data_IF_928209474602
#
_entry.id   IF_928209474602
#
_cell.length_a   1.000
_cell.length_b   1.000
_cell.length_c   1.000
_cell.angle_alpha   90.00
_cell.angle_beta   90.00
_cell.angle_gamma   90.00
#
_symmetry.space_group_name_H-M   'P 1'
#
loop_
_entity.id
_entity.type
_entity.pdbx_description
1 polymer ?
#
# COMPACT_ATOMS: atom_id res chain seq x y z
N UNK A 1 23.27 -3.52 -62.45
CA UNK A 1 22.95 -3.42 -61.49
C UNK A 1 21.59 -4.09 -60.74
N UNK A 2 21.65 -4.26 -59.96
CA UNK A 2 20.95 -5.20 -58.67
C UNK A 2 20.67 -6.65 -59.23
N UNK A 3 21.17 -7.45 -58.33
CA UNK A 3 20.35 -8.92 -58.49
C UNK A 3 20.29 -9.62 -57.38
N UNK A 4 19.21 -10.49 -57.12
CA UNK A 4 19.12 -10.94 -56.11
C UNK A 4 18.17 -10.99 -54.63
N UNK A 5 17.20 -11.50 -54.91
CA UNK A 5 16.48 -12.82 -54.30
C UNK A 5 15.56 -12.36 -52.98
N UNK A 6 14.77 -12.77 -52.47
CA UNK A 6 14.12 -13.80 -51.72
C UNK A 6 12.68 -14.46 -52.25
N UNK A 7 12.32 -15.35 -51.67
CA UNK A 7 10.88 -16.18 -51.69
C UNK A 7 11.19 -17.27 -50.06
N UNK A 8 10.10 -17.28 -49.54
CA UNK A 8 9.59 -17.98 -48.35
C UNK A 8 8.19 -18.27 -48.56
N UNK A 9 7.45 -19.44 -47.79
CA UNK A 9 7.72 -20.40 -48.61
C UNK A 9 5.73 -21.36 -48.04
N UNK A 10 5.51 -22.25 -48.45
CA UNK A 10 4.48 -23.24 -48.45
C UNK A 10 3.99 -23.54 -47.16
N UNK A 11 2.15 -23.58 -47.61
CA UNK A 11 1.29 -23.95 -46.35
C UNK A 11 1.39 -25.62 -46.27
N UNK A 12 1.09 -26.34 -45.70
CA UNK A 12 0.34 -27.43 -45.25
C UNK A 12 1.00 -28.74 -45.01
N UNK A 13 1.22 -28.95 -43.54
CA UNK A 13 -0.02 -30.59 -43.42
C UNK A 13 1.09 -31.57 -43.35
N UNK A 14 1.12 -32.31 -42.08
CA UNK A 14 1.04 -33.37 -40.90
C UNK A 14 1.80 -34.65 -40.50
N UNK A 15 2.30 -34.07 -39.19
CA UNK A 15 2.79 -35.20 -38.62
C UNK A 15 2.51 -34.48 -36.89
N UNK A 16 1.32 -35.45 -36.74
CA UNK A 16 0.04 -35.70 -35.52
C UNK A 16 1.12 -36.01 -34.09
N UNK A 17 1.10 -35.16 -33.39
CA UNK A 17 1.43 -35.89 -31.62
C UNK A 17 0.21 -34.96 -31.46
N UNK A 18 -0.92 -35.48 -30.42
CA UNK A 18 -2.27 -35.48 -30.34
C UNK A 18 -1.43 -35.05 -28.91
N UNK A 19 -0.96 -33.58 -28.88
CA UNK A 19 -0.74 -33.05 -27.03
C UNK A 19 -1.92 -32.57 -26.37
N UNK A 20 -2.27 -33.48 -25.41
CA UNK A 20 -3.24 -32.98 -24.61
C UNK A 20 -3.75 -31.61 -24.39
N UNK A 21 -4.90 -30.94 -24.82
CA UNK A 21 -5.48 -29.61 -24.70
C UNK A 21 -4.81 -29.13 -23.46
N UNK A 22 -3.99 -28.30 -22.92
CA UNK A 22 -3.99 -27.99 -21.68
C UNK A 22 -4.64 -26.98 -21.44
N UNK A 23 -5.67 -27.23 -20.51
CA UNK A 23 -6.74 -26.49 -20.04
C UNK A 23 -6.76 -24.87 -20.05
N UNK A 24 -6.96 -24.22 -21.02
CA UNK A 24 -6.88 -22.61 -20.96
C UNK A 24 -7.19 -22.18 -19.37
N UNK A 25 -7.84 -22.57 -18.65
CA UNK A 25 -7.71 -22.15 -17.13
C UNK A 25 -6.29 -22.03 -16.57
N UNK A 26 -5.60 -22.74 -16.82
CA UNK A 26 -4.14 -22.89 -16.05
C UNK A 26 -2.94 -22.13 -16.75
N UNK A 27 -3.49 -20.72 -17.15
CA UNK A 27 -2.81 -19.55 -17.21
C UNK A 27 -1.55 -19.55 -15.50
N UNK A 28 -0.22 -19.93 -15.70
CA UNK A 28 -0.17 -19.50 -14.88
C UNK A 28 0.01 -17.52 -14.21
N UNK A 29 -0.35 -17.87 -13.29
CA UNK A 29 -0.83 -16.12 -12.53
C UNK A 29 0.56 -15.95 -12.53
N UNK A 30 1.10 -14.74 -13.36
CA UNK A 30 2.51 -13.93 -12.95
C UNK A 30 1.90 -13.63 -11.32
N UNK A 31 2.85 -14.06 -10.39
CA UNK A 31 2.32 -13.52 -9.13
C UNK A 31 2.79 -11.88 -9.24
N UNK A 32 1.79 -11.11 -9.24
CA UNK A 32 1.73 -9.86 -8.63
C UNK A 32 2.94 -9.27 -7.64
N UNK A 33 2.86 -8.12 -7.24
CA UNK A 33 3.28 -7.50 -6.51
C UNK A 33 2.96 -8.45 -5.03
N UNK A 34 4.19 -8.64 -3.92
CA UNK A 34 4.06 -9.57 -2.95
C UNK A 34 3.81 -8.10 -1.98
N UNK A 35 3.56 -8.32 -0.83
CA UNK A 35 3.31 -7.52 0.13
C UNK A 35 4.13 -7.74 1.58
N UNK A 36 4.64 -6.40 2.11
CA UNK A 36 5.37 -7.07 3.24
C UNK A 36 4.54 -6.70 4.58
N UNK A 37 4.14 -7.55 5.59
CA UNK A 37 3.66 -7.32 6.22
C UNK A 37 4.45 -7.20 7.88
N UNK A 38 3.88 -5.98 8.89
CA UNK A 38 4.29 -6.06 10.14
C UNK A 38 3.54 -6.14 11.13
N UNK A 39 3.73 -7.60 11.85
CA UNK A 39 2.46 -7.79 12.86
C UNK A 39 3.44 -7.88 14.40
N UNK A 40 2.64 -7.61 15.60
CA UNK A 40 2.98 -7.90 16.68
C UNK A 40 2.80 -9.45 16.73
N UNK A 41 3.91 -10.05 17.77
CA UNK A 41 3.89 -11.22 17.90
C UNK A 41 3.15 -11.52 19.64
N UNK A 42 2.90 -10.42 20.12
CA UNK A 42 2.20 -10.53 21.72
C UNK A 42 1.04 -9.58 21.82
N UNK A 43 0.99 -8.91 22.98
CA UNK A 43 0.12 -8.20 23.76
C UNK A 43 0.22 -6.90 23.19
N UNK A 44 1.28 -5.90 21.87
CA UNK A 44 1.18 -4.80 21.84
C UNK A 44 2.79 -4.32 22.44
N UNK A 45 2.99 -3.06 22.03
CA UNK A 45 3.99 -2.60 22.59
C UNK A 45 5.31 -3.12 21.80
N UNK A 46 5.57 -3.83 20.95
CA UNK A 46 6.50 -4.37 20.59
C UNK A 46 7.46 -3.74 19.61
N UNK A 47 7.40 -2.38 19.84
CA UNK A 47 7.91 -0.86 19.05
C UNK A 47 7.73 -1.66 17.42
N UNK A 48 7.01 -2.31 16.72
CA UNK A 48 6.37 -2.28 15.69
C UNK A 48 6.70 -0.55 14.78
N UNK A 49 6.07 0.25 15.14
CA UNK A 49 6.25 1.52 14.43
C UNK A 49 7.96 2.08 14.49
N UNK A 50 9.04 1.28 15.08
CA UNK A 50 10.12 1.57 14.03
C UNK A 50 10.27 0.56 13.02
N UNK A 51 9.89 -0.26 13.20
CA UNK A 51 10.59 -1.58 12.01
C UNK A 51 9.60 -0.77 10.82
N UNK A 52 8.31 -0.27 10.82
CA UNK A 52 7.84 0.31 9.83
C UNK A 52 8.04 1.70 9.79
N UNK A 53 8.99 2.39 9.98
CA UNK A 53 9.59 3.81 9.88
C UNK A 53 11.13 3.02 8.89
N UNK A 54 11.21 2.19 9.47
CA UNK A 54 12.40 1.96 8.49
C UNK A 54 12.25 1.23 7.07
N UNK A 55 11.05 0.22 7.16
CA UNK A 55 10.35 -0.19 6.16
C UNK A 55 9.89 0.49 5.08
N UNK A 56 9.54 1.71 5.38
CA UNK A 56 8.62 3.06 5.06
C UNK A 56 9.61 3.73 3.59
N UNK A 57 10.72 3.84 4.08
CA UNK A 57 11.97 5.00 3.07
C UNK A 57 12.21 4.28 1.91
N UNK A 58 11.97 2.51 1.20
CA UNK A 58 11.74 2.28 0.41
C UNK A 58 10.46 1.62 -0.39
N UNK A 59 9.27 2.04 0.71
CA UNK A 59 8.21 1.60 0.15
C UNK A 59 7.15 2.72 -0.65
N UNK A 60 6.33 1.87 -1.98
CA UNK A 60 5.63 2.95 -2.64
C UNK A 60 4.58 3.50 -1.82
N UNK A 61 3.98 2.13 -1.22
CA UNK A 61 2.84 2.50 -0.41
C UNK A 61 2.63 1.56 0.89
N UNK A 62 2.07 2.41 2.09
CA UNK A 62 1.88 1.84 2.91
C UNK A 62 0.74 1.83 3.64
N UNK A 63 0.25 0.97 4.37
CA UNK A 63 -0.89 0.63 4.63
C UNK A 63 -2.01 0.27 5.33
N UNK A 64 -2.35 0.74 6.19
CA UNK A 64 -3.17 0.33 7.39
C UNK A 64 -4.40 -0.98 7.18
N UNK A 65 -4.88 -1.82 7.18
CA UNK A 65 -5.37 -3.10 6.87
C UNK A 65 -7.12 -3.21 8.09
N UNK A 66 -6.48 -2.76 9.30
CA UNK A 66 -7.30 -3.33 10.43
C UNK A 66 -7.19 -2.21 11.46
N UNK A 67 -7.66 -2.15 12.22
CA UNK A 67 -8.10 -1.64 13.94
C UNK A 67 -8.64 -0.25 13.66
N UNK A 68 -8.37 1.41 14.45
CA UNK A 68 -8.43 1.87 14.46
C UNK A 68 -7.43 2.98 14.96
N UNK A 69 -7.92 4.59 15.76
CA UNK A 69 -7.17 4.93 16.70
C UNK A 69 -6.37 4.79 17.73
N UNK A 70 -6.93 3.79 18.07
CA UNK A 70 -6.60 3.58 19.66
C UNK A 70 -4.88 3.06 20.14
N UNK A 71 -4.16 3.36 19.44
CA UNK A 71 -2.10 2.97 19.36
C UNK A 71 -1.89 4.21 18.48
N UNK A 72 -0.58 4.93 18.88
CA UNK A 72 -0.06 6.23 18.63
C UNK A 72 1.38 5.40 17.92
N UNK A 73 1.73 6.24 17.63
CA UNK A 73 3.63 6.19 17.02
C UNK A 73 3.57 7.07 16.63
N UNK A 74 5.09 7.52 17.03
CA UNK A 74 5.91 8.91 17.29
C UNK A 74 6.95 8.72 16.21
N UNK A 75 7.06 10.06 14.87
CA UNK A 75 8.15 9.65 14.16
C UNK A 75 8.78 10.75 14.29
N UNK A 76 10.60 11.31 14.48
CA UNK A 76 11.30 12.21 14.59
C UNK A 76 11.87 12.57 13.38
N UNK A 77 11.45 13.52 12.29
CA UNK A 77 11.82 14.05 11.53
C UNK A 77 12.84 15.40 11.76
N UNK A 78 13.58 15.60 11.41
CA UNK A 78 14.34 16.92 11.37
C UNK A 78 14.32 17.49 12.35
N UNK A 79 14.31 16.70 13.74
CA UNK A 79 13.98 16.88 15.40
C UNK A 79 12.39 17.85 15.30
N UNK A 80 11.75 17.26 14.18
CA UNK A 80 10.17 17.43 14.47
C UNK A 80 9.50 16.33 15.06
N UNK A 81 8.40 16.04 16.02
CA UNK A 81 7.51 15.15 16.26
C UNK A 81 6.76 14.73 15.50
N UNK A 82 6.50 13.86 15.02
CA UNK A 82 5.03 13.49 14.32
C UNK A 82 4.06 12.09 15.04
N UNK A 83 3.21 12.87 15.43
CA UNK A 83 1.90 11.46 16.20
C UNK A 83 1.09 11.10 15.43
N UNK A 84 1.50 9.72 14.81
CA UNK A 84 0.66 9.03 13.91
C UNK A 84 -0.52 8.07 14.91
N UNK A 85 -2.15 8.02 14.81
CA UNK A 85 -2.77 7.31 16.07
C UNK A 85 -3.64 6.68 14.30
N UNK A 86 -4.28 7.01 13.31
CA UNK A 86 -4.57 6.60 12.19
C UNK A 86 -4.54 6.65 11.04
N UNK A 87 -3.64 7.78 10.81
CA UNK A 87 -2.58 7.99 9.34
C UNK A 87 -1.89 6.55 9.94
N UNK A 88 -1.59 6.27 8.10
CA UNK A 88 0.01 5.02 8.19
C UNK A 88 1.05 6.03 8.67
N UNK A 89 1.96 5.83 9.48
CA UNK A 89 3.33 6.22 9.79
C UNK A 89 3.99 7.27 8.79
N UNK A 90 4.36 5.85 8.14
CA UNK A 90 5.02 5.93 6.57
C UNK A 90 4.47 7.25 5.43
N UNK A 91 3.34 7.53 6.05
CA UNK A 91 3.07 8.94 4.95
C UNK A 91 4.05 9.86 4.99
N UNK A 92 4.50 10.28 6.72
CA UNK A 92 6.08 11.42 6.39
C UNK A 92 7.33 10.86 4.99
N UNK A 93 6.76 10.16 4.23
CA UNK A 93 7.68 9.73 3.51
C UNK A 93 7.25 10.31 2.07
N UNK A 94 7.62 11.50 1.86
CA UNK A 94 6.90 12.23 0.64
C UNK A 94 6.75 11.84 -0.42
N UNK A 95 7.15 10.71 -0.80
CA UNK A 95 6.98 9.81 -2.26
C UNK A 95 6.04 8.69 -1.85
N UNK A 96 5.97 8.60 -0.26
CA UNK A 96 4.78 7.86 -0.49
C UNK A 96 3.10 7.62 -0.55
N UNK A 97 2.36 6.90 -1.12
CA UNK A 97 0.81 6.35 -0.76
C UNK A 97 0.51 6.05 0.27
N UNK A 98 -0.26 6.55 1.39
CA UNK A 98 -0.95 5.68 2.03
C UNK A 98 -2.43 5.75 1.83
N UNK A 99 -2.51 4.14 2.23
CA UNK A 99 -4.10 3.81 2.26
C UNK A 99 -3.94 3.45 3.05
N UNK A 100 -5.66 3.87 3.51
CA UNK A 100 -6.52 3.16 4.70
C UNK A 100 -7.54 2.06 4.05
N UNK A 101 -7.03 0.90 4.53
CA UNK A 101 -8.21 -0.08 4.12
C UNK A 101 -9.64 -0.40 4.35
N UNK A 102 -10.18 -1.22 4.03
CA UNK A 102 -11.62 -1.37 4.41
C UNK A 102 -11.83 -2.18 5.65
N UNK A 103 -10.68 -2.34 6.21
CA UNK A 103 -10.78 -3.14 8.03
C UNK A 103 -11.32 -2.29 8.74
N UNK A 104 -10.23 -0.93 8.31
CA UNK A 104 -10.11 -0.12 9.54
C UNK A 104 -11.68 0.22 9.70
N UNK A 105 -11.79 0.95 10.96
CA UNK A 105 -12.72 1.86 11.90
C UNK A 105 -12.20 3.42 11.71
N UNK A 106 -12.81 4.27 10.88
CA UNK A 106 -12.21 5.54 10.91
C UNK A 106 -13.14 6.84 11.80
N UNK A 107 -12.37 7.64 12.74
CA UNK A 107 -13.09 8.04 13.59
C UNK A 107 -12.98 9.79 12.85
N UNK A 108 -13.98 10.39 11.98
CA UNK A 108 -13.44 11.42 11.24
C UNK A 108 -12.80 13.16 11.78
N UNK A 109 -13.49 12.82 13.08
CA UNK A 109 -12.82 14.15 13.52
C UNK A 109 -11.59 14.42 14.26
N UNK A 110 -11.24 12.88 14.46
CA UNK A 110 -9.93 12.51 14.92
C UNK A 110 -8.57 12.52 13.71
N UNK A 111 -9.10 11.51 12.74
CA UNK A 111 -8.38 12.02 11.12
C UNK A 111 -8.14 13.15 11.18
N UNK A 112 -8.72 14.18 11.01
CA UNK A 112 -8.29 15.60 10.66
C UNK A 112 -8.06 16.36 11.46
N UNK A 113 -7.94 16.05 13.05
CA UNK A 113 -7.53 16.65 14.36
C UNK A 113 -5.88 15.87 14.15
N UNK A 114 -5.66 14.68 13.73
CA UNK A 114 -4.64 14.16 14.06
C UNK A 114 -3.59 15.31 12.44
N UNK A 115 -3.92 14.72 11.40
CA UNK A 115 -3.66 15.33 10.18
C UNK A 115 -3.13 17.39 10.20
N UNK A 116 -4.12 17.85 10.95
CA UNK A 116 -3.90 19.40 11.42
C UNK A 116 -2.95 19.32 12.62
N UNK A 117 -2.81 18.52 13.61
CA UNK A 117 -1.72 18.93 14.42
C UNK A 117 -0.28 18.52 13.70
N UNK A 118 -0.23 17.64 12.96
CA UNK A 118 0.88 17.52 12.50
C UNK A 118 1.73 18.26 11.49
N UNK A 119 0.68 18.93 10.50
CA UNK A 119 0.97 19.86 9.63
C UNK A 119 1.39 20.99 9.91
N UNK A 120 0.90 21.45 11.12
CA UNK A 120 1.39 22.45 11.95
C UNK A 120 3.27 22.61 12.86
N UNK A 121 3.14 21.53 13.29
CA UNK A 121 4.91 20.95 13.44
C UNK A 121 5.93 20.70 12.67
N UNK A 122 5.39 20.84 11.08
CA UNK A 122 6.87 21.11 10.55
C UNK A 122 6.10 20.13 9.16
N UNK A 123 7.02 20.59 8.13
CA UNK A 123 6.75 20.42 6.44
C UNK A 123 6.82 18.76 6.38
N UNK A 124 6.90 17.97 7.39
CA UNK A 124 7.02 16.76 6.74
C UNK A 124 5.25 15.78 6.71
N UNK A 125 3.71 16.58 7.02
CA UNK A 125 2.90 16.20 6.15
C UNK A 125 2.64 16.82 5.35
N UNK A 126 3.15 18.13 4.33
CA UNK A 126 2.71 18.88 3.12
C UNK A 126 1.95 18.43 2.26
N UNK A 127 1.25 18.44 1.94
CA UNK A 127 0.26 18.07 0.90
C UNK A 127 -0.13 16.29 0.83
N UNK A 128 -0.54 16.18 2.51
CA UNK A 128 -0.69 14.69 2.53
C UNK A 128 -2.35 14.22 2.09
N UNK A 129 -3.29 14.90 1.91
CA UNK A 129 -4.26 14.76 1.08
C UNK A 129 -4.60 14.26 0.00
N UNK A 130 -3.33 14.25 -0.94
CA UNK A 130 -2.60 13.89 -2.47
C UNK A 130 -2.37 12.51 -2.04
N UNK A 131 -1.98 12.17 -1.13
CA UNK A 131 -0.93 11.02 -0.79
C UNK A 131 -1.70 10.10 0.14
N UNK A 132 -2.62 10.71 0.47
CA UNK A 132 -3.84 9.28 1.28
C UNK A 132 -5.18 8.76 0.62
N UNK A 133 -5.16 7.46 0.43
CA UNK A 133 -6.06 6.99 -0.11
C UNK A 133 -7.21 6.43 0.90
N UNK A 134 -8.38 5.97 1.05
CA UNK A 134 -9.52 5.87 2.13
C UNK A 134 -9.99 5.29 0.96
N UNK A 135 -10.09 3.46 1.70
CA UNK A 135 -11.12 2.73 0.98
C UNK A 135 -12.76 3.18 1.32
N UNK A 136 -13.65 3.15 0.58
CA UNK A 136 -15.02 3.75 0.47
C UNK A 136 -15.89 2.77 1.47
N UNK A 137 -15.09 1.37 1.58
CA UNK A 137 -15.54 0.28 2.23
C UNK A 137 -15.37 0.44 3.73
N UNK A 138 -14.36 1.07 4.43
CA UNK A 138 -14.16 1.10 5.85
C UNK A 138 -15.05 1.53 6.34
N UNK A 139 -15.09 1.48 7.84
CA UNK A 139 -16.43 1.87 8.41
C UNK A 139 -16.43 2.95 9.28
N UNK A 140 -17.10 3.70 9.73
CA UNK A 140 -16.94 4.89 10.48
C UNK A 140 -17.23 5.08 11.76
N UNK A 141 -16.83 5.75 12.50
CA UNK A 141 -16.96 5.58 14.13
C UNK A 141 -17.65 6.63 13.91
N UNK A 142 -19.06 6.80 14.48
CA UNK A 142 -19.53 7.55 15.02
C UNK A 142 -19.85 8.02 16.44
N UNK A 143 -19.54 9.16 16.90
CA UNK A 143 -19.84 9.83 18.14
C UNK A 143 -20.91 8.79 19.00
N UNK A 144 -20.97 8.31 19.76
CA UNK A 144 -21.47 7.92 20.61
C UNK A 144 -22.01 8.76 21.65
N UNK A 145 -23.23 8.99 21.34
CA UNK A 145 -23.75 10.75 21.89
C UNK A 145 -24.03 10.60 23.62
N UNK A 146 -23.62 11.51 24.13
CA UNK A 146 -23.91 11.35 25.67
C UNK A 146 -25.29 11.45 25.23
#
# INVERSE_FOLDING_TARGET
>A
MSGSGSMCPTEAQNGGSCGAARDPRVIGRAVGNKVTVVLGAQWGDEGKGKVVDLLAQDADIVCRCQGGNNAGHTVVVDAVEYDFHLLPSGIINPNVTAFIGNGVVIHLPGLFEEAEKNERKGKGLEGWEKRLIISDRAHIALPAGK
#
